data_IF_410732418399
#
_entry.id   IF_410732418399
#
_cell.length_a   1.000
_cell.length_b   1.000
_cell.length_c   1.000
_cell.angle_alpha   90.00
_cell.angle_beta   90.00
_cell.angle_gamma   90.00
#
_symmetry.space_group_name_H-M   'P 1'
#
loop_
_entity.id
_entity.type
_entity.pdbx_description
1 polymer ?
#
# COMPACT_ATOMS: atom_id res chain seq x y z
N UNK A 1 10.34 -10.88 6.94
CA UNK A 1 9.58 -9.89 7.25
C UNK A 1 8.94 -9.37 8.69
N UNK A 2 8.07 -10.40 8.95
CA UNK A 2 7.93 -10.19 10.68
C UNK A 2 8.73 -10.34 11.28
N UNK A 3 9.57 -11.13 11.05
CA UNK A 3 11.05 -11.52 12.05
C UNK A 3 11.45 -10.04 12.61
N UNK A 4 12.06 -9.35 10.89
CA UNK A 4 12.31 -7.96 11.16
C UNK A 4 11.69 -6.86 11.91
N UNK A 5 10.39 -7.06 11.72
CA UNK A 5 9.35 -6.22 12.57
C UNK A 5 9.44 -6.61 13.87
N UNK A 6 9.54 -7.55 14.08
CA UNK A 6 9.13 -7.94 15.13
C UNK A 6 10.40 -7.58 16.46
N UNK A 7 11.67 -7.32 15.62
CA UNK A 7 13.08 -7.34 16.28
C UNK A 7 12.73 -5.53 16.33
N UNK A 8 12.76 -4.67 15.43
CA UNK A 8 12.05 -3.24 15.81
C UNK A 8 11.38 -3.07 16.97
N UNK A 9 10.33 -3.73 17.17
CA UNK A 9 9.56 -3.11 18.39
C UNK A 9 9.90 -3.75 19.86
N UNK A 10 10.71 -4.72 19.48
CA UNK A 10 11.34 -5.16 20.95
C UNK A 10 12.58 -4.12 20.65
N UNK A 11 13.41 -3.66 19.43
CA UNK A 11 14.30 -2.36 20.17
C UNK A 11 13.53 -1.30 20.46
N UNK A 12 12.56 -0.85 19.74
CA UNK A 12 12.05 0.69 19.74
C UNK A 12 11.59 0.57 22.10
N UNK A 13 12.07 -0.51 22.57
CA UNK A 13 12.37 -0.60 24.34
C UNK A 13 13.76 -1.31 24.12
N UNK A 14 14.66 -0.92 25.76
CA UNK A 14 15.91 -1.25 25.87
C UNK A 14 15.75 -2.76 26.27
N UNK A 15 15.57 -3.25 25.17
CA UNK A 15 15.56 -5.01 25.83
C UNK A 15 16.28 -6.31 25.32
N UNK A 16 16.61 -6.66 25.58
CA UNK A 16 17.19 -8.04 25.02
C UNK A 16 16.35 -8.76 24.42
N UNK A 17 16.93 -9.93 23.60
CA UNK A 17 16.07 -11.33 23.69
C UNK A 17 15.55 -11.91 24.67
N UNK A 18 16.49 -11.97 25.59
CA UNK A 18 15.88 -12.80 26.98
C UNK A 18 15.58 -11.94 27.97
N UNK A 19 15.27 -10.95 27.36
CA UNK A 19 14.13 -10.10 28.62
C UNK A 19 13.45 -10.18 28.28
N UNK A 20 13.20 -10.07 26.93
CA UNK A 20 11.50 -10.25 26.12
C UNK A 20 11.10 -11.01 26.12
N UNK A 21 11.99 -13.00 26.25
CA UNK A 21 11.76 -14.22 26.61
C UNK A 21 11.25 -14.70 27.71
N UNK A 22 11.48 -13.93 28.76
CA UNK A 22 11.08 -13.57 30.06
C UNK A 22 9.85 -13.25 30.08
N UNK A 23 9.62 -11.85 29.73
CA UNK A 23 8.07 -11.40 30.04
C UNK A 23 7.12 -11.97 29.58
N UNK A 24 7.11 -12.55 28.24
CA UNK A 24 6.50 -13.51 27.04
C UNK A 24 6.53 -15.02 28.21
N UNK A 25 7.14 -15.55 28.62
CA UNK A 25 6.98 -16.98 29.32
C UNK A 25 7.45 -17.88 28.55
N UNK A 26 7.97 -17.69 27.29
CA UNK A 26 8.71 -18.51 26.52
C UNK A 26 10.80 -18.24 26.09
N UNK A 27 11.10 -19.50 25.42
CA UNK A 27 12.35 -19.40 25.56
C UNK A 27 12.80 -18.49 24.73
N UNK A 28 14.28 -18.25 25.52
CA UNK A 28 15.14 -17.40 24.25
C UNK A 28 15.33 -17.88 23.07
N UNK A 29 15.26 -18.74 22.72
CA UNK A 29 15.90 -19.61 21.55
C UNK A 29 14.31 -19.37 20.43
N UNK A 30 13.34 -19.38 21.41
CA UNK A 30 12.35 -19.07 20.56
C UNK A 30 12.06 -17.33 20.07
N UNK A 31 12.34 -16.97 20.96
CA UNK A 31 12.72 -15.22 20.40
C UNK A 31 13.19 -15.03 19.36
N UNK A 32 14.79 -15.80 19.33
CA UNK A 32 15.10 -15.31 17.81
C UNK A 32 14.97 -16.33 17.37
N UNK A 33 13.96 -17.64 17.18
CA UNK A 33 13.53 -18.14 16.00
C UNK A 33 12.30 -16.83 15.26
N UNK A 34 11.78 -16.69 16.33
CA UNK A 34 11.07 -15.27 15.84
C UNK A 34 11.50 -14.20 14.82
N UNK A 35 12.44 -14.04 15.11
CA UNK A 35 12.88 -12.30 14.82
C UNK A 35 14.33 -12.54 13.76
N UNK A 36 15.17 -14.19 13.38
CA UNK A 36 15.43 -14.69 12.59
C UNK A 36 14.31 -15.50 11.34
N UNK A 37 13.00 -15.33 11.65
CA UNK A 37 12.18 -16.16 10.83
C UNK A 37 12.67 -17.45 10.61
N UNK A 38 13.49 -17.84 11.62
CA UNK A 38 13.63 -19.57 11.39
C UNK A 38 12.17 -20.06 11.84
N UNK A 39 11.26 -19.26 12.70
CA UNK A 39 9.94 -19.77 13.63
C UNK A 39 9.41 -18.47 12.76
N UNK A 40 8.30 -18.70 11.93
CA UNK A 40 7.47 -17.75 11.28
C UNK A 40 6.57 -17.37 12.46
N UNK A 41 5.70 -16.44 12.67
CA UNK A 41 4.78 -15.73 13.67
C UNK A 41 3.57 -16.11 12.69
N UNK A 42 3.49 -16.38 11.46
CA UNK A 42 2.46 -16.66 11.01
C UNK A 42 1.76 -18.28 11.35
N UNK A 43 2.96 -19.13 11.79
CA UNK A 43 2.61 -20.53 12.40
C UNK A 43 2.55 -20.48 13.54
N UNK A 44 2.16 -19.51 14.36
CA UNK A 44 2.01 -19.15 15.98
C UNK A 44 0.20 -19.63 15.82
N UNK A 45 -0.18 -20.44 17.07
CA UNK A 45 -1.01 -20.09 17.37
C UNK A 45 -2.43 -18.95 17.58
N UNK A 46 -2.90 -18.81 16.82
CA UNK A 46 -3.70 -17.63 16.84
C UNK A 46 -3.68 -16.85 18.73
N UNK A 47 -4.40 -17.37 19.27
CA UNK A 47 -4.20 -16.97 20.99
C UNK A 47 -2.71 -16.32 21.08
N UNK A 48 -1.71 -17.06 20.77
CA UNK A 48 -0.26 -16.62 21.29
C UNK A 48 0.02 -15.58 20.68
N UNK A 49 -0.36 -15.38 19.36
CA UNK A 49 -0.13 -14.29 18.93
C UNK A 49 -1.07 -13.35 18.79
N UNK A 50 -1.99 -13.03 19.47
CA UNK A 50 -2.55 -11.84 20.17
C UNK A 50 -2.26 -11.28 21.51
N UNK A 51 -2.27 -12.53 22.25
CA UNK A 51 -0.98 -12.20 23.03
C UNK A 51 0.16 -11.47 23.06
N UNK A 52 1.21 -11.90 22.42
CA UNK A 52 2.43 -11.30 21.61
C UNK A 52 1.87 -9.79 21.38
N UNK A 53 0.73 -9.33 20.79
CA UNK A 53 0.48 -8.40 20.01
C UNK A 53 -0.05 -7.16 21.25
N UNK A 54 -0.74 -8.14 22.07
CA UNK A 54 -1.17 -7.12 23.27
C UNK A 54 -0.33 -6.94 24.11
N UNK A 55 0.79 -8.06 24.66
CA UNK A 55 2.35 -7.58 25.73
C UNK A 55 2.99 -6.50 24.99
N UNK A 56 3.55 -6.20 23.76
CA UNK A 56 4.55 -5.41 23.18
C UNK A 56 3.75 -4.31 23.75
N UNK A 57 2.85 -3.51 23.47
CA UNK A 57 2.72 -2.11 24.25
C UNK A 57 2.39 -2.19 25.11
N UNK A 58 2.36 -3.02 25.89
CA UNK A 58 2.29 -2.95 27.76
C UNK A 58 3.44 -3.05 27.93
N UNK A 59 4.04 -3.62 27.61
CA UNK A 59 5.76 -3.07 28.23
C UNK A 59 6.89 -2.33 27.36
N UNK A 60 5.90 -1.10 26.81
CA UNK A 60 6.52 0.37 26.11
C UNK A 60 6.92 0.02 25.05
N UNK A 61 6.63 -1.33 23.73
CA UNK A 61 6.60 -0.79 22.20
C UNK A 61 6.21 -0.60 21.27
N UNK A 62 6.69 0.42 20.30
CA UNK A 62 5.51 1.62 19.89
C UNK A 62 4.77 0.27 19.09
N UNK A 63 3.58 0.97 19.44
CA UNK A 63 2.16 0.30 19.14
C UNK A 63 1.94 0.50 17.91
N UNK A 64 3.28 1.74 16.97
CA UNK A 64 2.90 1.60 15.37
C UNK A 64 3.78 0.74 14.77
N UNK A 65 4.70 0.28 15.59
CA UNK A 65 5.51 -1.26 14.82
C UNK A 65 4.96 -2.33 15.22
N UNK A 66 3.87 -2.29 16.32
CA UNK A 66 2.87 -3.35 16.51
C UNK A 66 1.88 -3.31 15.42
N UNK A 67 1.45 -2.59 15.01
CA UNK A 67 0.72 -2.58 13.82
C UNK A 67 1.24 -2.80 12.46
N UNK A 68 2.20 -2.62 12.41
CA UNK A 68 2.84 -3.34 11.12
C UNK A 68 3.03 -4.75 10.59
N UNK A 69 2.77 -5.85 12.37
CA UNK A 69 3.08 -7.38 11.68
C UNK A 69 2.21 -7.78 11.23
N UNK A 70 0.68 -7.49 11.07
CA UNK A 70 0.07 -8.13 9.53
C UNK A 70 0.46 -7.65 8.57
N UNK A 71 0.86 -6.70 7.90
CA UNK A 71 1.27 -6.49 6.67
C UNK A 71 3.00 -6.95 6.35
N UNK A 72 3.70 -7.66 7.51
CA UNK A 72 4.71 -8.15 7.47
C UNK A 72 4.59 -9.64 7.23
N UNK A 73 3.27 -10.30 8.00
CA UNK A 73 2.74 -11.63 7.98
C UNK A 73 2.39 -11.82 6.70
N UNK A 74 1.69 -11.02 5.97
CA UNK A 74 1.14 -10.82 4.32
C UNK A 74 2.11 -11.11 3.81
N UNK A 75 3.25 -10.14 3.83
CA UNK A 75 4.39 -10.00 2.78
C UNK A 75 4.97 -11.41 2.83
N UNK A 76 5.32 -11.81 3.85
CA UNK A 76 6.09 -13.46 3.94
C UNK A 76 5.27 -14.19 3.85
N UNK A 77 3.88 -14.22 3.12
CA UNK A 77 3.40 -15.53 2.56
C UNK A 77 3.35 -15.09 1.12
N UNK A 78 3.10 -13.77 0.59
CA UNK A 78 3.39 -13.47 -0.97
C UNK A 78 5.01 -13.63 -1.05
N UNK A 79 6.24 -13.59 -0.34
CA UNK A 79 7.45 -13.77 -1.36
C UNK A 79 7.65 -15.87 -0.76
N UNK A 80 6.46 -16.61 0.06
CA UNK A 80 6.75 -17.53 0.17
C UNK A 80 6.64 -18.16 -0.90
N UNK A 81 5.35 -18.11 -1.18
CA UNK A 81 4.58 -18.35 -2.13
C UNK A 81 4.94 -18.64 -3.98
N UNK A 82 5.91 -17.02 -4.01
CA UNK A 82 7.14 -16.54 -4.95
C UNK A 82 8.38 -17.46 -5.07
N UNK A 83 8.86 -17.71 -3.84
CA UNK A 83 10.10 -18.36 -4.08
C UNK A 83 10.09 -20.07 -3.80
N UNK A 84 8.52 -20.37 -3.43
CA UNK A 84 8.36 -21.97 -3.02
C UNK A 84 6.93 -22.47 -3.77
N UNK A 85 6.57 -22.27 -4.85
CA UNK A 85 5.31 -22.53 -5.34
C UNK A 85 4.66 -23.62 -4.98
N UNK A 86 3.49 -23.63 -4.10
CA UNK A 86 2.83 -24.81 -3.93
C UNK A 86 1.62 -25.02 -4.50
N UNK A 87 1.70 -26.06 -6.13
CA UNK A 87 0.89 -25.79 -6.70
C UNK A 87 -0.46 -26.95 -6.10
N UNK A 88 -0.84 -26.82 -5.30
CA UNK A 88 -1.79 -27.38 -4.53
C UNK A 88 -2.83 -26.26 -3.82
N UNK A 89 -2.42 -24.60 -3.73
CA UNK A 89 -2.67 -23.83 -2.79
C UNK A 89 -3.00 -22.46 -3.43
N UNK A 90 -4.25 -21.97 -3.45
CA UNK A 90 -4.84 -20.35 -4.24
C UNK A 90 -3.30 -19.57 -4.22
N UNK A 91 -2.80 -18.69 -5.33
CA UNK A 91 -1.68 -17.67 -4.71
C UNK A 91 -2.20 -16.98 -3.88
N UNK A 92 -1.44 -16.38 -2.69
CA UNK A 92 -2.13 -15.27 -1.30
C UNK A 92 -2.37 -13.77 -2.47
N UNK A 93 -2.12 -13.54 -3.74
CA UNK A 93 -2.65 -12.53 -4.45
C UNK A 93 -3.88 -12.42 -4.86
N UNK A 94 -4.65 -13.65 -4.74
CA UNK A 94 -5.57 -14.40 -5.33
C UNK A 94 -7.05 -14.14 -4.20
N UNK A 95 -6.24 -14.10 -3.05
CA UNK A 95 -7.32 -14.58 -1.70
C UNK A 95 -8.07 -13.10 -1.30
N UNK A 96 -7.47 -11.92 -1.02
CA UNK A 96 -7.74 -10.75 -0.54
C UNK A 96 -7.30 -9.31 -1.55
N UNK A 97 -8.04 -8.31 -1.61
CA UNK A 97 -6.99 -7.12 -2.03
C UNK A 97 -6.07 -6.40 -0.57
N UNK A 98 -5.13 -6.19 -1.35
CA UNK A 98 -3.38 -6.10 -0.50
C UNK A 98 -3.93 -4.16 0.09
N UNK A 99 -3.34 -3.89 0.89
CA UNK A 99 -3.22 -2.26 1.49
C UNK A 99 -1.48 -1.83 1.24
N UNK A 100 -1.98 -0.67 1.06
CA UNK A 100 -0.89 -0.20 1.07
C UNK A 100 0.72 -0.46 1.99
N UNK A 101 0.31 -0.66 2.91
CA UNK A 101 1.71 -1.45 4.32
C UNK A 101 2.02 -2.56 3.29
N UNK A 102 1.40 -3.48 3.39
CA UNK A 102 1.50 -4.86 2.70
C UNK A 102 2.21 -4.73 1.06
N UNK A 103 1.94 -3.60 0.04
CA UNK A 103 2.88 -3.30 -1.00
C UNK A 103 4.05 -2.85 -0.01
N UNK A 104 3.92 -2.02 0.47
CA UNK A 104 5.66 -1.52 0.94
C UNK A 104 6.37 -2.57 1.94
N UNK A 105 6.13 -3.56 2.58
CA UNK A 105 6.80 -4.65 3.23
C UNK A 105 7.36 -5.36 2.05
N UNK A 106 6.87 -5.67 0.78
CA UNK A 106 6.89 -6.41 -0.19
C UNK A 106 8.24 -5.29 -0.97
N UNK A 107 7.99 -4.26 -0.99
CA UNK A 107 8.90 -3.38 -1.20
C UNK A 107 10.27 -3.35 -1.07
N UNK A 108 9.67 -3.48 0.12
CA UNK A 108 11.35 -3.51 1.09
C UNK A 108 12.01 -4.57 0.69
N UNK A 109 11.66 -5.42 0.79
CA UNK A 109 12.37 -7.18 0.52
C UNK A 109 12.95 -7.12 -0.81
N UNK A 110 11.78 -6.18 -1.67
CA UNK A 110 12.59 -6.83 -3.44
C UNK A 110 13.34 -5.91 -3.60
N UNK A 111 13.27 -4.38 -3.84
CA UNK A 111 13.69 -3.42 -3.72
C UNK A 111 14.22 -2.40 -2.96
N UNK A 112 14.66 -2.74 -1.66
CA UNK A 112 15.25 -2.22 -0.44
C UNK A 112 14.36 -0.97 -0.20
N UNK A 113 13.30 -0.39 -0.91
CA UNK A 113 12.89 0.76 -0.24
C UNK A 113 12.17 0.76 0.85
N UNK A 114 12.84 1.20 2.17
CA UNK A 114 12.64 1.38 3.32
C UNK A 114 10.93 1.76 3.58
N UNK A 115 9.58 1.31 4.04
CA UNK A 115 8.51 1.96 4.52
C UNK A 115 8.68 3.23 5.02
N UNK A 116 8.35 4.13 4.68
CA UNK A 116 8.45 5.25 5.19
C UNK A 116 8.09 5.91 6.72
N UNK A 117 6.83 5.44 7.53
CA UNK A 117 6.88 4.86 8.53
C UNK A 117 8.16 4.09 9.72
N UNK A 118 8.73 3.56 8.94
CA UNK A 118 9.84 2.89 10.08
C UNK A 118 11.53 3.40 9.24
N UNK A 119 11.28 4.25 8.46
CA UNK A 119 12.79 5.11 8.36
C UNK A 119 13.30 5.23 9.43
N UNK A 120 12.69 5.75 10.44
CA UNK A 120 13.60 6.78 11.81
C UNK A 120 13.87 5.53 12.87
N UNK A 121 12.90 4.78 12.71
CA UNK A 121 12.89 2.92 13.36
C UNK A 121 14.13 2.33 12.98
N UNK A 122 14.47 2.35 12.00
CA UNK A 122 15.75 1.18 11.38
C UNK A 122 16.84 2.10 11.56
N UNK A 123 17.71 1.25 12.50
CA UNK A 123 18.93 2.22 13.25
C UNK A 123 20.21 2.31 12.14
N UNK A 124 20.53 3.44 11.47
CA UNK A 124 21.66 3.57 11.13
C UNK A 124 22.75 2.35 11.11
N UNK A 125 23.40 1.47 10.60
CA UNK A 125 24.64 0.88 10.76
C UNK A 125 24.82 0.13 11.96
N UNK A 126 24.46 -0.95 12.33
CA UNK A 126 25.06 -2.29 13.55
C UNK A 126 26.06 -2.34 12.36
N UNK A 127 27.48 -2.46 13.25
CA UNK A 127 28.38 -3.89 13.09
C UNK A 127 27.95 -4.73 13.25
N UNK A 128 27.42 -5.73 12.72
CA UNK A 128 27.35 -7.17 13.25
C UNK A 128 26.97 -7.98 12.15
N UNK A 129 26.45 -9.36 12.48
CA UNK A 129 26.02 -10.80 11.19
C UNK A 129 25.02 -10.45 10.99
N UNK A 130 23.99 -9.41 11.29
CA UNK A 130 22.82 -9.36 11.04
C UNK A 130 22.19 -8.43 10.50
N UNK A 131 21.44 -9.13 9.18
CA UNK A 131 21.25 -7.85 7.78
C UNK A 131 20.36 -6.60 8.80
N UNK A 132 20.98 -5.50 7.95
CA UNK A 132 20.36 -4.28 8.43
C UNK A 132 19.00 -4.05 7.95
N UNK A 133 18.44 -4.52 7.05
CA UNK A 133 17.19 -4.93 6.11
C UNK A 133 17.22 -6.17 5.60
N UNK A 134 15.44 -6.43 5.70
CA UNK A 134 14.73 -7.30 5.66
C UNK A 134 14.98 -7.79 3.83
N UNK A 135 15.82 -7.41 3.00
CA UNK A 135 16.24 -7.68 1.94
C UNK A 135 16.49 -8.72 1.24
N UNK A 136 16.13 -9.33 0.21
CA UNK A 136 16.26 -10.99 -0.52
C UNK A 136 17.23 -10.64 -1.08
N UNK A 137 18.10 -11.77 -1.53
CA UNK A 137 19.16 -11.89 -2.11
C UNK A 137 18.67 -11.68 -3.57
N UNK A 138 19.64 -11.01 -4.43
CA UNK A 138 19.61 -11.20 -5.66
C UNK A 138 19.07 -12.31 -6.30
N UNK A 139 19.59 -14.01 -5.83
CA UNK A 139 19.12 -15.17 -6.69
C UNK A 139 17.16 -14.84 -6.43
N UNK A 140 17.13 -14.86 -5.25
CA UNK A 140 15.61 -14.95 -4.37
C UNK A 140 15.05 -14.24 -5.30
N UNK A 141 15.38 -13.15 -5.62
CA UNK A 141 14.36 -11.73 -5.91
C UNK A 141 14.23 -12.30 -7.83
N UNK A 142 15.40 -12.89 -8.15
CA UNK A 142 14.88 -13.32 -9.60
C UNK A 142 14.08 -14.11 -9.58
N UNK A 143 14.46 -15.53 -8.51
CA UNK A 143 13.19 -16.44 -8.58
C UNK A 143 11.56 -16.01 -8.29
N UNK A 144 11.76 -15.26 -7.39
CA UNK A 144 10.17 -14.48 -6.95
C UNK A 144 9.57 -13.81 -8.23
N UNK A 145 9.97 -12.80 -9.02
CA UNK A 145 9.63 -12.43 -10.39
C UNK A 145 9.65 -13.11 -11.41
N UNK A 146 9.82 -14.00 -12.02
CA UNK A 146 9.92 -14.79 -12.66
C UNK A 146 8.68 -15.52 -12.37
N UNK A 147 8.34 -16.10 -10.82
CA UNK A 147 7.33 -16.68 -10.91
C UNK A 147 6.43 -15.60 -10.76
N UNK A 148 5.97 -14.52 -10.90
CA UNK A 148 5.20 -13.43 -10.44
C UNK A 148 4.81 -12.98 -12.19
N UNK A 149 5.60 -13.02 -12.86
CA UNK A 149 5.22 -12.99 -14.33
C UNK A 149 4.70 -14.37 -14.78
N UNK A 150 4.81 -15.75 -14.56
CA UNK A 150 4.57 -16.51 -14.69
C UNK A 150 3.20 -16.63 -14.32
N UNK A 151 2.77 -16.28 -13.02
CA UNK A 151 1.33 -16.02 -13.02
C UNK A 151 0.54 -14.97 -13.19
N UNK A 152 0.98 -13.89 -13.31
CA UNK A 152 0.60 -12.47 -13.93
C UNK A 152 -0.03 -12.57 -15.41
N UNK A 153 0.94 -13.56 -16.31
CA UNK A 153 0.12 -14.08 -17.43
C UNK A 153 -0.80 -15.45 -17.26
N UNK A 154 -0.82 -16.36 -16.81
CA UNK A 154 -1.58 -17.57 -15.91
C UNK A 154 -2.57 -16.76 -15.64
N UNK A 155 -3.32 -15.67 -14.89
CA UNK A 155 -4.30 -15.22 -14.68
C UNK A 155 -5.13 -14.29 -15.54
N UNK A 156 -3.99 -14.35 -16.61
CA UNK A 156 -4.91 -13.45 -17.85
C UNK A 156 -5.63 -14.23 -18.17
N UNK A 157 -5.16 -15.37 -18.84
CA UNK A 157 -6.47 -16.54 -19.15
C UNK A 157 -7.82 -16.91 -18.22
N UNK A 158 -7.36 -16.50 -17.12
CA UNK A 158 -8.91 -17.28 -16.43
C UNK A 158 -10.00 -16.27 -16.22
N UNK A 159 -9.66 -15.08 -17.35
CA UNK A 159 -10.98 -13.90 -17.15
C UNK A 159 -11.12 -13.34 -15.74
N UNK A 160 -12.64 -13.64 -15.23
CA UNK A 160 -12.78 -12.59 -14.26
C UNK A 160 -13.03 -13.39 -13.23
N UNK A 161 -12.24 -14.50 -12.67
CA UNK A 161 -11.67 -15.33 -11.53
C UNK A 161 -9.87 -14.98 -11.53
N UNK A 162 -9.57 -14.23 -12.23
CA UNK A 162 -8.13 -14.55 -12.60
C UNK A 162 -7.87 -12.75 -12.31
N UNK A 163 -8.61 -11.86 -12.38
CA UNK A 163 -8.58 -10.26 -12.33
C UNK A 163 -7.80 -10.05 -10.92
N UNK A 164 -8.33 -10.12 -9.98
CA UNK A 164 -7.67 -9.66 -8.40
C UNK A 164 -6.19 -10.06 -8.75
N UNK A 165 -5.77 -11.46 -8.94
CA UNK A 165 -4.32 -12.01 -8.55
C UNK A 165 -3.60 -11.16 -9.73
N UNK A 166 -4.14 -11.23 -11.53
CA UNK A 166 -3.48 -10.50 -12.60
C UNK A 166 -3.25 -9.13 -11.91
N UNK A 167 -3.86 -8.09 -11.57
CA UNK A 167 -3.74 -7.35 -11.36
C UNK A 167 -3.03 -6.88 -9.83
N UNK A 168 -2.89 -7.77 -9.07
CA UNK A 168 -2.32 -7.69 -8.05
C UNK A 168 -0.56 -7.91 -8.31
N UNK A 169 -0.55 -9.33 -9.27
CA UNK A 169 0.96 -9.17 -9.52
C UNK A 169 1.51 -8.73 -10.92
N UNK A 170 1.14 -7.87 -11.53
CA UNK A 170 1.33 -6.70 -12.50
C UNK A 170 1.86 -5.80 -11.50
N UNK A 171 1.17 -5.36 -10.80
CA UNK A 171 1.24 -4.20 -9.79
C UNK A 171 3.16 -4.38 -9.07
N UNK A 172 2.85 -5.39 -8.62
CA UNK A 172 4.58 -6.14 -7.31
C UNK A 172 5.58 -6.21 -8.79
N UNK A 173 5.25 -6.67 -10.26
CA UNK A 173 6.07 -7.02 -10.78
C UNK A 173 6.71 -5.84 -11.33
N UNK A 174 6.15 -4.56 -11.45
CA UNK A 174 6.59 -3.32 -11.09
C UNK A 174 7.35 -2.90 -10.53
N UNK A 175 7.69 -3.57 -9.15
CA UNK A 175 9.29 -3.25 -8.65
C UNK A 175 10.47 -3.91 -8.85
N UNK A 176 10.21 -4.92 -10.46
CA UNK A 176 11.86 -5.39 -10.88
C UNK A 176 12.24 -4.26 -11.52
N UNK A 177 13.24 -3.74 -10.88
CA UNK A 177 13.81 -2.73 -12.15
C UNK A 177 15.20 -3.27 -12.85
N UNK A 178 15.19 -4.86 -13.06
CA UNK A 178 16.11 -5.18 -14.30
C UNK A 178 16.03 -4.62 -15.43
N UNK A 179 16.64 -4.23 -16.12
CA UNK A 179 16.48 -3.99 -17.43
C UNK A 179 15.41 -5.07 -18.29
N UNK A 180 15.64 -6.50 -18.35
CA UNK A 180 14.78 -7.03 -18.84
C UNK A 180 13.03 -7.29 -18.44
N UNK A 181 12.89 -6.45 -16.77
CA UNK A 181 11.51 -6.44 -16.46
C UNK A 181 11.01 -5.63 -16.92
N UNK A 182 11.68 -4.27 -17.25
CA UNK A 182 11.01 -3.02 -17.48
C UNK A 182 10.71 -3.00 -18.58
N UNK A 183 11.29 -3.85 -19.54
CA UNK A 183 10.61 -3.95 -21.22
C UNK A 183 9.15 -5.27 -20.90
N UNK A 184 9.30 -6.33 -20.15
CA UNK A 184 8.19 -7.43 -19.86
C UNK A 184 7.06 -6.29 -19.17
N UNK A 185 7.19 -5.17 -18.32
CA UNK A 185 6.08 -4.98 -17.54
C UNK A 185 5.43 -3.88 -18.19
N UNK A 186 6.13 -3.00 -19.42
CA UNK A 186 5.91 -2.21 -20.14
C UNK A 186 5.16 -2.81 -21.38
N UNK A 187 5.29 -3.77 -21.59
CA UNK A 187 4.70 -4.49 -22.81
C UNK A 187 3.37 -4.91 -22.39
N UNK A 188 3.44 -5.87 -20.70
CA UNK A 188 2.18 -6.36 -19.91
C UNK A 188 0.92 -5.13 -19.88
N UNK A 189 1.86 -4.12 -19.37
CA UNK A 189 0.78 -2.70 -19.41
C UNK A 189 0.13 -2.32 -20.77
N UNK A 190 1.31 -2.09 -21.55
CA UNK A 190 0.43 -1.74 -22.74
C UNK A 190 -0.32 -2.81 -23.23
N UNK A 191 -0.71 -3.96 -23.18
CA UNK A 191 -1.28 -5.31 -23.26
C UNK A 191 -3.09 -4.66 -22.57
N UNK A 192 -2.72 -3.53 -21.74
CA UNK A 192 -4.10 -3.81 -21.25
C UNK A 192 -4.54 -2.24 -20.83
N UNK A 193 -4.22 -1.51 -22.53
CA UNK A 193 -4.71 -0.25 -23.09
C UNK A 193 -6.10 -0.40 -23.40
N UNK A 194 -6.54 -0.95 -23.57
CA UNK A 194 -8.33 -1.41 -23.83
C UNK A 194 -9.00 -0.47 -22.40
N UNK A 195 -8.74 -1.60 -21.52
CA UNK A 195 -9.45 -1.37 -20.36
C UNK A 195 -9.33 0.15 -19.72
N UNK A 196 -8.32 1.28 -19.94
CA UNK A 196 -8.21 2.55 -20.15
C UNK A 196 -9.09 3.32 -21.16
N UNK A 197 -9.63 2.34 -22.04
CA UNK A 197 -10.45 3.56 -22.97
C UNK A 197 -11.95 3.20 -22.83
N UNK A 198 -12.49 2.87 -21.23
CA UNK A 198 -13.55 3.30 -20.99
C UNK A 198 -13.42 4.08 -19.80
N UNK A 199 -15.11 4.30 -20.37
CA UNK A 199 -15.46 5.39 -19.03
C UNK A 199 -16.67 5.37 -18.07
N UNK A 200 -16.43 6.02 -16.85
CA UNK A 200 -16.91 5.61 -15.83
C UNK A 200 -16.31 4.77 -15.13
N UNK A 201 -17.49 3.35 -14.13
CA UNK A 201 -17.43 2.60 -13.32
C UNK A 201 -17.49 1.25 -13.98
N UNK A 202 -17.01 0.54 -14.16
CA UNK A 202 -17.07 -0.64 -14.85
C UNK A 202 -16.22 -2.06 -14.13
N UNK A 203 -16.43 -3.43 -14.50
CA UNK A 203 -15.78 -4.49 -13.73
C UNK A 203 -14.32 -4.27 -13.67
N UNK A 204 -14.01 -3.64 -14.81
CA UNK A 204 -12.55 -3.41 -14.92
C UNK A 204 -11.59 -2.42 -14.36
N UNK A 205 -12.49 -1.19 -13.75
CA UNK A 205 -12.34 -0.28 -13.04
C UNK A 205 -10.79 -0.09 -12.10
N UNK A 206 -10.98 -1.31 -11.39
CA UNK A 206 -9.35 -1.32 -10.40
C UNK A 206 -8.67 -1.78 -11.69
N UNK A 207 -8.54 -2.37 -12.16
CA UNK A 207 -7.44 -2.88 -13.66
C UNK A 207 -6.76 -1.61 -14.12
N UNK A 208 -7.90 -0.90 -14.55
CA UNK A 208 -7.85 0.00 -15.14
C UNK A 208 -6.71 1.23 -14.17
N UNK A 209 -7.15 1.54 -13.49
CA UNK A 209 -6.79 2.48 -12.16
C UNK A 209 -5.09 1.88 -12.13
N UNK A 210 -5.15 0.30 -11.73
CA UNK A 210 -3.58 -0.08 -11.55
C UNK A 210 -2.77 0.46 -12.86
N UNK A 211 -3.57 -0.12 -13.55
CA UNK A 211 -2.55 0.21 -14.96
C UNK A 211 -2.00 1.17 -15.51
N UNK A 212 -2.63 2.26 -15.12
CA UNK A 212 -2.50 4.12 -15.51
C UNK A 212 -1.44 4.59 -14.30
N UNK A 213 -1.87 3.81 -13.08
CA UNK A 213 -0.66 4.60 -11.93
C UNK A 213 0.69 3.28 -12.17
N UNK A 214 0.83 2.68 -12.68
CA UNK A 214 1.78 1.67 -13.42
C UNK A 214 2.85 2.40 -14.68
N UNK A 215 1.84 2.60 -15.29
CA UNK A 215 2.77 3.53 -16.50
C UNK A 215 2.83 5.22 -16.00
N UNK A 216 2.36 6.05 -15.27
CA UNK A 216 3.12 6.49 -14.52
C UNK A 216 4.15 6.61 -13.95
N UNK A 217 4.32 5.62 -12.96
CA UNK A 217 5.30 5.25 -12.28
C UNK A 217 6.78 4.78 -13.19
N UNK A 218 6.31 4.25 -14.67
CA UNK A 218 7.36 4.33 -15.13
C UNK A 218 7.81 5.25 -16.19
N UNK A 219 7.21 6.52 -15.85
CA UNK A 219 7.15 7.80 -16.45
C UNK A 219 6.48 8.72 -17.46
N UNK A 220 5.51 7.87 -17.94
CA UNK A 220 4.30 8.00 -18.77
C UNK A 220 3.21 8.37 -17.92
N UNK A 221 3.10 9.85 -17.38
CA UNK A 221 1.52 9.78 -16.28
C UNK A 221 -0.01 10.19 -17.77
N UNK A 222 0.30 10.36 -18.82
CA UNK A 222 -0.90 10.91 -19.73
C UNK A 222 -1.62 9.36 -19.64
N UNK A 223 -1.54 8.08 -19.35
CA UNK A 223 -3.02 7.46 -19.32
C UNK A 223 -3.53 7.40 -17.87
N UNK A 224 -2.39 8.09 -16.69
CA UNK A 224 -3.22 8.27 -15.41
C UNK A 224 -4.37 9.86 -15.67
N UNK A 225 -4.21 10.88 -16.24
CA UNK A 225 -4.32 11.94 -16.98
C UNK A 225 -5.71 11.00 -17.23
N UNK A 226 -5.96 10.81 -18.46
CA UNK A 226 -6.67 9.84 -19.43
C UNK A 226 -7.86 9.26 -18.48
N UNK A 227 -7.02 8.16 -17.45
CA UNK A 227 -8.09 7.81 -16.49
C UNK A 227 -8.81 8.85 -15.53
N UNK A 228 -8.32 9.71 -15.10
CA UNK A 228 -9.16 10.77 -14.64
C UNK A 228 -10.00 11.40 -14.87
N UNK A 229 -9.91 12.06 -16.08
CA UNK A 229 -11.23 12.21 -16.93
C UNK A 229 -11.73 11.66 -17.22
N UNK A 230 -11.99 10.12 -17.74
CA UNK A 230 -12.65 9.65 -18.49
C UNK A 230 -13.34 8.39 -17.96
N UNK A 231 -12.67 7.75 -16.34
CA UNK A 231 -13.16 6.89 -15.99
C UNK A 231 -13.57 6.95 -14.37
N UNK A 232 -12.97 8.25 -14.10
CA UNK A 232 -12.97 8.80 -12.98
C UNK A 232 -14.10 9.74 -12.47
N UNK A 233 -14.02 11.15 -13.25
CA UNK A 233 -14.41 12.04 -12.86
C UNK A 233 -15.90 11.95 -13.63
N UNK A 234 -16.48 12.69 -12.77
CA UNK A 234 -18.09 13.11 -13.55
C UNK A 234 -19.01 11.82 -13.67
N UNK A 235 -18.59 11.02 -12.89
CA UNK A 235 -19.27 9.55 -12.26
C UNK A 235 -19.45 8.94 -11.25
N UNK A 236 -20.52 9.53 -10.24
CA UNK A 236 -20.93 8.94 -8.67
C UNK A 236 -20.39 7.97 -8.48
N UNK A 237 -20.21 6.98 -9.09
CA UNK A 237 -19.87 5.46 -9.06
C UNK A 237 -18.24 5.58 -8.86
N UNK A 238 -17.65 5.91 -10.22
CA UNK A 238 -16.33 5.30 -9.98
C UNK A 238 -15.48 6.75 -9.16
N UNK A 239 -16.63 7.66 -8.45
CA UNK A 239 -15.92 8.59 -7.55
C UNK A 239 -16.03 7.88 -6.39
N UNK A 240 -17.07 7.14 -5.85
CA UNK A 240 -17.37 6.24 -4.65
C UNK A 240 -16.01 5.42 -4.71
N UNK A 241 -15.82 4.93 -5.81
CA UNK A 241 -15.37 3.96 -5.94
C UNK A 241 -13.39 4.11 -5.59
N UNK A 242 -13.07 5.49 -5.79
CA UNK A 242 -11.85 5.74 -5.96
C UNK A 242 -11.60 6.19 -4.60
N UNK A 243 -12.98 6.45 -3.73
CA UNK A 243 -12.57 6.74 -2.26
C UNK A 243 -12.37 5.63 -1.34
N UNK A 244 -13.21 4.24 -1.61
CA UNK A 244 -13.37 3.62 -1.16
C UNK A 244 -12.18 2.67 -1.46
N UNK A 245 -11.53 2.60 -2.76
CA UNK A 245 -9.93 1.96 -3.08
C UNK A 245 -9.05 2.68 -1.83
N UNK A 246 -9.00 4.16 -1.95
CA UNK A 246 -7.78 4.95 -1.45
C UNK A 246 -8.07 4.30 0.38
N UNK A 247 -9.65 4.45 0.66
CA UNK A 247 -9.68 3.91 2.12
C UNK A 247 -9.39 2.65 2.61
N UNK A 248 -9.55 1.92 2.00
CA UNK A 248 -8.45 0.21 1.70
C UNK A 248 -7.44 0.16 1.54
N UNK A 249 -6.71 1.33 0.84
CA UNK A 249 -5.31 1.72 0.62
C UNK A 249 -4.59 2.18 1.50
N UNK A 250 -5.04 3.30 2.18
CA UNK A 250 -4.35 3.76 3.12
C UNK A 250 -5.18 3.65 4.49
N UNK A 251 -5.73 2.63 4.56
CA UNK A 251 -5.88 2.00 5.95
C UNK A 251 -7.02 2.88 6.80
N UNK A 252 -7.89 3.49 6.09
CA UNK A 252 -8.94 3.71 6.99
C UNK A 252 -9.96 3.28 6.88
N UNK A 253 -10.44 2.00 5.92
CA UNK A 253 -11.19 1.24 5.76
C UNK A 253 -10.10 -0.59 6.37
N UNK A 254 -10.67 -0.72 7.79
CA UNK A 254 -9.78 -1.54 8.11
C UNK A 254 -10.60 -3.44 8.06
N UNK A 255 -11.65 -3.53 7.10
CA UNK A 255 -11.83 -4.49 7.06
C UNK A 255 -11.63 -5.47 5.94
N UNK A 256 -10.51 -6.44 5.77
CA UNK A 256 -10.15 -6.81 4.30
C UNK A 256 -11.15 -6.74 3.53
N UNK A 257 -10.73 -6.91 1.95
CA UNK A 257 -11.79 -7.17 1.21
C UNK A 257 -11.55 -8.33 -0.06
N UNK A 258 -12.37 -9.42 -0.09
CA UNK A 258 -12.39 -10.49 -0.87
C UNK A 258 -11.96 -10.00 -2.34
N UNK A 259 -12.31 -9.31 -2.80
CA UNK A 259 -12.48 -8.87 -4.21
C UNK A 259 -12.79 -7.59 -4.59
N UNK A 260 -12.42 -7.07 -5.48
CA UNK A 260 -12.16 -5.37 -6.49
C UNK A 260 -13.80 -4.74 -6.37
N UNK A 261 -14.98 -5.61 -5.88
CA UNK A 261 -16.63 -5.22 -6.19
C UNK A 261 -16.80 -3.86 -5.08
N UNK A 262 -16.09 -4.63 -3.73
CA UNK A 262 -16.70 -3.13 -2.88
C UNK A 262 -16.28 -1.86 -3.21
N UNK A 263 -14.95 -1.87 -4.29
CA UNK A 263 -15.15 -0.04 -4.72
C UNK A 263 -16.49 0.44 -5.20
N UNK A 264 -16.95 -0.30 -6.22
CA UNK A 264 -18.36 -0.07 -6.54
C UNK A 264 -20.01 -0.08 -5.53
N UNK A 265 -19.30 -0.19 -4.30
CA UNK A 265 -20.95 -0.34 -3.27
C UNK A 265 -20.84 1.06 -2.80
N UNK A 266 -21.35 2.12 -3.02
CA UNK A 266 -21.80 3.64 -2.95
C UNK A 266 -22.31 3.50 -1.36
N UNK A 267 -22.61 2.35 -0.65
CA UNK A 267 -23.42 1.94 0.69
C UNK A 267 -21.98 2.11 1.33
N UNK A 268 -21.11 1.65 1.25
CA UNK A 268 -19.97 1.16 1.95
C UNK A 268 -19.78 1.51 3.19
N UNK A 269 -20.36 1.06 4.19
CA UNK A 269 -20.04 1.85 5.70
C UNK A 269 -18.54 1.61 6.71
N UNK A 270 -18.59 2.67 6.94
CA UNK A 270 -17.58 2.48 8.08
C UNK A 270 -16.08 2.48 7.55
N UNK A 271 -15.55 3.30 6.99
CA UNK A 271 -14.46 4.15 6.89
C UNK A 271 -14.17 5.48 7.54
N UNK A 272 -12.52 5.47 7.96
CA UNK A 272 -12.65 6.40 8.65
C UNK A 272 -12.46 8.01 7.44
N UNK A 273 -13.23 8.68 7.51
CA UNK A 273 -13.05 9.98 6.15
C UNK A 273 -11.75 10.96 7.13
N UNK A 274 -11.58 10.93 8.24
CA UNK A 274 -10.34 12.10 8.94
C UNK A 274 -9.28 11.38 8.90
N UNK A 275 -9.09 9.72 9.27
CA UNK A 275 -8.18 9.03 8.68
C UNK A 275 -7.17 9.00 6.85
N UNK A 276 -8.71 8.77 6.12
CA UNK A 276 -8.23 8.88 5.07
C UNK A 276 -7.88 10.83 4.21
N UNK A 277 -8.51 11.42 4.63
CA UNK A 277 -7.98 12.58 4.44
C UNK A 277 -6.66 13.17 4.85
N UNK A 278 -6.34 12.80 5.99
CA UNK A 278 -4.95 12.72 6.70
C UNK A 278 -3.84 12.08 5.77
N UNK A 279 -4.18 11.03 5.51
CA UNK A 279 -3.73 10.33 4.34
C UNK A 279 -3.24 10.73 3.06
N UNK A 280 -4.30 11.13 2.33
CA UNK A 280 -4.44 11.56 1.21
C UNK A 280 -3.31 13.06 1.20
N UNK A 281 -3.79 13.60 2.33
CA UNK A 281 -2.49 14.89 2.75
C UNK A 281 -1.38 14.69 2.58
N UNK A 282 -1.04 13.46 3.20
CA UNK A 282 0.40 13.37 3.15
C UNK A 282 1.30 12.94 1.95
N UNK A 283 0.11 12.25 0.77
CA UNK A 283 0.52 11.75 -0.25
C UNK A 283 0.55 12.49 -1.36
N UNK A 284 0.25 13.93 -1.26
CA UNK A 284 0.28 14.78 -2.00
C UNK A 284 1.37 15.19 -1.99
N UNK A 285 1.94 14.80 -3.08
CA UNK A 285 4.07 15.52 -3.51
C UNK A 285 3.58 16.03 -4.63
N UNK A 286 4.58 16.29 -5.13
CA UNK A 286 5.13 16.51 -6.77
C UNK A 286 5.48 15.72 -7.98
N UNK A 287 4.73 14.58 -7.69
CA UNK A 287 5.15 13.81 -8.50
C UNK A 287 3.67 13.84 -10.01
N UNK A 288 4.46 14.04 -10.86
CA UNK A 288 3.12 13.86 -12.14
C UNK A 288 2.11 12.96 -12.73
N UNK A 289 1.05 13.02 -12.96
CA UNK A 289 -0.23 12.43 -12.70
C UNK A 289 -0.47 12.22 -11.50
N UNK A 290 0.13 11.51 -10.45
CA UNK A 290 -0.02 11.22 -8.97
C UNK A 290 -0.73 12.39 -8.36
N UNK A 291 -0.12 13.42 -8.34
CA UNK A 291 -0.55 14.93 -8.01
C UNK A 291 -1.83 15.53 -8.30
N UNK A 292 -2.21 15.03 -9.88
CA UNK A 292 -3.34 15.04 -10.05
C UNK A 292 -5.18 14.36 -9.37
N UNK A 293 -4.26 13.19 -10.06
CA UNK A 293 -5.46 11.80 -8.88
C UNK A 293 -5.44 12.08 -7.48
N UNK A 294 -4.45 12.67 -6.75
CA UNK A 294 -4.32 13.50 -5.08
C UNK A 294 -5.08 14.65 -4.99
N UNK A 295 -5.00 15.31 -6.10
CA UNK A 295 -6.01 16.45 -5.96
C UNK A 295 -7.43 16.52 -6.24
N UNK A 296 -7.73 15.48 -7.49
CA UNK A 296 -9.23 14.73 -7.66
C UNK A 296 -9.74 13.88 -6.07
N UNK A 297 -8.65 13.24 -5.91
CA UNK A 297 -9.24 12.34 -4.56
C UNK A 297 -9.60 13.57 -3.16
N UNK A 298 -9.08 14.58 -3.02
CA UNK A 298 -8.64 15.36 -1.96
C UNK A 298 -10.09 16.36 -2.49
N UNK A 299 -10.50 16.84 -3.11
CA UNK A 299 -11.93 17.53 -3.68
C UNK A 299 -12.91 16.82 -4.28
N UNK A 300 -12.90 15.37 -3.95
CA UNK A 300 -14.01 14.61 -4.10
C UNK A 300 -14.52 14.62 -2.83
N UNK A 301 -13.39 14.10 -1.47
CA UNK A 301 -13.53 13.71 -0.10
C UNK A 301 -14.31 14.70 0.51
N UNK A 302 -13.60 16.11 -0.10
CA UNK A 302 -14.04 17.20 0.85
C UNK A 302 -15.47 17.90 0.50
N UNK A 303 -15.74 16.96 -0.94
CA UNK A 303 -17.39 17.68 -1.59
C UNK A 303 -18.55 16.55 -0.48
N UNK A 304 -17.71 15.63 -0.66
CA UNK A 304 -18.80 14.68 -0.10
C UNK A 304 -19.03 14.92 1.97
N UNK A 305 -17.64 15.42 2.50
CA UNK A 305 -17.87 15.41 3.60
C UNK A 305 -17.36 16.86 4.22
N UNK A 306 -18.01 17.88 4.07
CA UNK A 306 -17.56 19.26 3.80
C UNK A 306 -17.53 19.77 5.64
N UNK A 307 -17.61 18.86 6.31
CA UNK A 307 -17.40 18.88 7.81
C UNK A 307 -15.65 18.93 8.20
N UNK A 308 -15.12 17.77 7.09
CA UNK A 308 -13.75 17.55 7.93
C UNK A 308 -12.73 18.63 7.47
N UNK A 309 -12.61 20.21 6.90
CA UNK A 309 -11.93 20.69 7.22
C UNK A 309 -11.79 21.52 8.85
N UNK A 310 -12.79 21.18 9.43
CA UNK A 310 -13.05 21.87 10.57
C UNK A 310 -12.25 21.13 11.95
N UNK A 311 -12.76 19.57 11.67
CA UNK A 311 -12.09 18.37 12.46
C UNK A 311 -10.63 18.16 12.15
N UNK A 312 -10.28 18.03 11.14
CA UNK A 312 -9.18 18.27 10.47
C UNK A 312 -7.81 18.70 11.47
N UNK A 313 -8.11 20.28 11.31
CA UNK A 313 -7.06 21.19 12.65
C UNK A 313 -5.99 21.13 12.05
N UNK A 314 -4.54 20.71 12.86
CA UNK A 314 -3.76 21.17 11.90
C UNK A 314 -3.18 20.63 10.14
N UNK A 315 -3.69 19.09 9.93
CA UNK A 315 -3.94 18.61 8.70
C UNK A 315 -4.50 19.22 7.94
N UNK A 316 -5.65 20.25 8.01
CA UNK A 316 -5.81 21.16 7.04
C UNK A 316 -5.23 22.12 7.16
N UNK A 317 -4.69 23.18 8.07
CA UNK A 317 -3.69 24.12 7.84
C UNK A 317 -2.21 23.66 7.02
N UNK A 318 -1.90 22.32 7.04
CA UNK A 318 -0.62 21.60 6.43
C UNK A 318 -1.10 21.80 5.25
N UNK A 319 -2.33 21.06 4.72
CA UNK A 319 -2.93 21.33 3.39
C UNK A 319 -3.19 22.54 2.59
N UNK A 320 -3.49 23.20 3.26
CA UNK A 320 -3.83 24.88 2.88
C UNK A 320 -2.42 25.34 2.60
N UNK A 321 -1.51 24.96 2.91
CA UNK A 321 -0.19 25.77 2.77
C UNK A 321 0.44 25.00 1.84
N UNK A 322 -0.01 23.32 1.66
CA UNK A 322 0.79 22.50 0.60
C UNK A 322 0.13 22.66 -0.69
N UNK A 323 -1.36 23.05 -0.63
CA UNK A 323 -2.10 23.38 -2.00
C UNK A 323 -1.72 24.99 -2.54
N UNK A 324 -1.27 25.54 -1.87
CA UNK A 324 -0.97 27.12 -2.49
C UNK A 324 0.70 26.96 -3.03
N UNK A 325 1.22 26.05 -2.99
CA UNK A 325 2.64 25.78 -2.97
C UNK A 325 2.48 24.64 -4.25
N UNK A 326 1.87 23.61 -4.34
CA UNK A 326 1.94 23.31 -5.32
C UNK A 326 0.75 23.62 -7.17
N UNK A 327 0.14 24.80 -6.15
CA UNK A 327 -0.59 25.55 -7.66
C UNK A 327 0.44 26.54 -8.33
N UNK A 328 1.41 27.12 -7.12
CA UNK A 328 2.10 27.48 -7.96
C UNK A 328 3.32 27.28 -8.79
N UNK A 329 4.05 26.20 -8.33
CA UNK A 329 5.20 25.49 -8.75
C UNK A 329 4.93 24.09 -9.91
N UNK A 330 3.79 23.75 -9.99
CA UNK A 330 3.93 22.54 -10.55
C UNK A 330 3.11 22.52 -11.61
N UNK A 331 3.33 22.23 -12.69
CA UNK A 331 2.52 21.74 -14.23
C UNK A 331 1.38 20.82 -13.56
N UNK A 332 -0.07 21.16 -13.24
CA UNK A 332 -0.91 20.81 -13.25
C UNK A 332 -1.95 20.34 -14.25
N UNK A 333 -2.68 19.37 -14.55
CA UNK A 333 -3.55 19.09 -15.58
C UNK A 333 -4.54 20.67 -15.11
N UNK A 334 -5.47 21.39 -16.50
CA UNK A 334 -6.84 22.58 -15.59
C UNK A 334 -7.78 21.47 -15.01
N UNK A 335 -7.86 20.47 -14.61
CA UNK A 335 -8.60 19.97 -13.86
C UNK A 335 -8.34 19.72 -12.54
N UNK A 336 -7.14 19.06 -12.56
CA UNK A 336 -6.51 19.02 -11.16
C UNK A 336 -6.27 20.88 -10.44
N UNK A 337 -5.57 21.43 -11.32
CA UNK A 337 -5.47 23.19 -10.50
C UNK A 337 -6.93 23.64 -10.28
N UNK A 338 -8.20 23.51 -10.95
CA UNK A 338 -9.82 23.93 -10.57
C UNK A 338 -9.92 23.16 -9.60
N UNK A 339 -9.32 21.83 -9.13
CA UNK A 339 -9.94 20.78 -7.88
C UNK A 339 -9.55 21.11 -6.58
N UNK A 340 -7.86 21.26 -6.72
CA UNK A 340 -7.13 22.07 -6.17
C UNK A 340 -6.93 23.58 -5.49
N UNK A 341 -7.42 24.26 -6.57
CA UNK A 341 -7.66 25.77 -6.05
C UNK A 341 -9.05 25.64 -5.40
N UNK A 342 -10.39 24.60 -5.52
CA UNK A 342 -11.40 24.56 -4.68
C UNK A 342 -11.26 23.97 -3.35
N UNK A 343 -10.26 22.99 -3.01
CA UNK A 343 -9.79 22.39 -2.10
C UNK A 343 -8.99 23.23 -1.23
N UNK A 344 -8.42 24.29 -1.60
CA UNK A 344 -7.29 25.05 -1.42
C UNK A 344 -8.20 26.76 -0.17
N UNK A 345 -9.25 26.37 -0.99
CA UNK A 345 -10.61 27.75 -1.20
C UNK A 345 -11.21 27.21 0.42
N UNK A 346 -11.38 26.03 0.04
CA UNK A 346 -13.07 25.33 1.25
C UNK A 346 -11.79 25.38 2.75
N UNK A 347 -10.06 24.86 2.74
CA UNK A 347 -9.64 24.97 3.60
C UNK A 347 -9.36 26.75 4.33
N UNK A 348 -9.04 27.50 3.42
CA UNK A 348 -9.44 28.78 3.58
C UNK A 348 -10.26 29.91 4.71
N UNK A 349 -11.57 29.30 3.89
CA UNK A 349 -12.69 29.78 4.86
C UNK A 349 -12.83 29.71 6.45
N UNK A 350 -12.10 28.22 6.80
CA UNK A 350 -12.36 27.79 8.12
C UNK A 350 -11.21 28.09 8.76
N UNK A 351 -10.27 28.82 8.86
CA UNK A 351 -9.27 28.97 9.30
C UNK A 351 -9.26 30.24 10.22
N UNK A 352 -10.81 30.49 10.16
CA UNK A 352 -11.15 32.15 10.98
C UNK A 352 -11.85 31.77 11.81
#
# INVERSE_FOLDING_TARGET
MTGFVLRLARESIPRTQAALAEVLGVDTETVQGWESGRRPLANMRAGALLELRRHLPTIGADAALVGWLDAAMDADRILAAGLQPDGGRPHPLAGWVHTRETAHMLAWALNGTTPPALTGCVSRSRRGPVAAAPQLAPADRHVFFDHLRAVTEHAATQGPGGALLHRQALYLASYDHSPDAAAWTAQALHGRRDVLARRGWSPQWAAARSTATALARLGDPQPLHDFIDRALADDDTAEAANLNYWALWLGALPVPQSDDAFMGDRGLPGWDALTLLRALARGLVKDPGFVDLYAHSLWALLTVFPWLPQAAGPTARDLHVRSAHLLDEVPLTARARRELGHVHYVLSRKST
#
